data_IF_735617934100
#
_entry.id   IF_735617934100
#
_cell.length_a   1.000
_cell.length_b   1.000
_cell.length_c   1.000
_cell.angle_alpha   90.00
_cell.angle_beta   90.00
_cell.angle_gamma   90.00
#
_symmetry.space_group_name_H-M   'P 1'
#
loop_
_entity.id
_entity.type
_entity.pdbx_description
1 polymer ?
#
# COMPACT_ATOMS: atom_id res chain seq x y z
N UNK A 1 -4.18 1.85 17.66
CA UNK A 1 -5.80 0.81 17.26
C UNK A 1 -6.68 1.58 18.25
N UNK A 2 -7.78 1.86 17.94
CA UNK A 2 -8.69 1.74 18.95
C UNK A 2 -9.10 0.58 18.61
N UNK A 3 -9.53 -0.22 19.28
CA UNK A 3 -10.46 -1.84 19.32
C UNK A 3 -12.22 -1.59 18.53
N UNK A 4 -12.32 -2.16 17.17
CA UNK A 4 -13.55 -2.14 17.23
C UNK A 4 -14.68 -2.26 17.77
N UNK A 5 -15.51 -1.36 18.63
CA UNK A 5 -16.20 -1.19 18.97
C UNK A 5 -17.38 -2.01 18.70
N UNK A 6 -17.77 -2.84 19.39
CA UNK A 6 -18.89 -4.36 19.22
C UNK A 6 -20.03 -3.57 19.30
N UNK A 7 -20.94 -3.87 18.72
CA UNK A 7 -22.45 -3.81 18.60
C UNK A 7 -22.82 -3.99 19.96
N UNK A 8 -23.84 -3.23 20.63
CA UNK A 8 -24.32 -2.82 21.97
C UNK A 8 -25.21 -4.52 21.66
N UNK A 9 -25.33 -5.21 22.89
CA UNK A 9 -26.18 -6.77 22.47
C UNK A 9 -27.05 -6.58 22.63
N UNK A 10 -28.17 -5.15 23.02
CA UNK A 10 -29.58 -4.98 23.38
C UNK A 10 -30.46 -4.99 21.54
N UNK A 11 -29.67 -4.76 20.35
CA UNK A 11 -29.97 -4.56 19.51
C UNK A 11 -29.16 -5.92 18.42
N UNK A 12 -28.49 -7.02 18.82
CA UNK A 12 -28.53 -8.17 18.76
C UNK A 12 -29.20 -9.30 18.59
N UNK A 13 -30.05 -9.52 19.61
CA UNK A 13 -31.43 -10.23 19.84
C UNK A 13 -32.70 -9.54 19.64
N UNK A 14 -33.31 -10.78 19.38
CA UNK A 14 -34.89 -10.65 19.14
C UNK A 14 -35.69 -11.18 20.84
N UNK A 15 -36.86 -10.50 21.10
CA UNK A 15 -37.38 -10.82 22.10
C UNK A 15 -37.64 -12.57 22.49
N UNK A 16 -37.65 -12.89 21.18
CA UNK A 16 -37.88 -14.44 21.04
C UNK A 16 -36.73 -15.55 21.29
N UNK A 17 -35.48 -14.80 21.47
CA UNK A 17 -34.32 -15.98 21.68
C UNK A 17 -33.78 -15.82 20.13
N UNK A 18 -34.00 -15.13 19.04
CA UNK A 18 -33.19 -15.32 17.78
C UNK A 18 -32.52 -14.44 17.06
N UNK A 19 -32.04 -13.94 16.24
CA UNK A 19 -30.68 -13.03 15.95
C UNK A 19 -31.88 -12.21 15.61
N UNK A 20 -31.61 -11.11 15.74
CA UNK A 20 -32.01 -9.57 14.98
C UNK A 20 -31.52 -9.70 13.32
N UNK A 21 -31.80 -8.86 12.75
CA UNK A 21 -32.14 -8.72 11.07
C UNK A 21 -30.05 -7.71 11.67
N UNK A 22 -30.20 -7.02 12.28
CA UNK A 22 -28.64 -6.46 12.49
C UNK A 22 -28.16 -6.86 12.49
N UNK A 23 -27.68 -8.39 13.32
CA UNK A 23 -26.65 -9.48 13.93
C UNK A 23 -27.10 -10.18 12.74
N UNK A 24 -27.50 -10.50 11.92
CA UNK A 24 -27.93 -10.78 10.80
C UNK A 24 -26.76 -10.31 9.47
N UNK A 25 -27.59 -9.35 9.65
CA UNK A 25 -27.04 -8.65 8.18
C UNK A 25 -25.49 -8.30 8.55
N UNK A 26 -25.14 -7.52 9.31
CA UNK A 26 -23.66 -8.02 9.43
C UNK A 26 -22.64 -9.32 9.71
N UNK A 27 -23.40 -10.33 9.87
CA UNK A 27 -22.50 -11.53 9.40
C UNK A 27 -22.63 -11.99 8.50
N UNK A 28 -23.78 -11.52 7.72
CA UNK A 28 -23.91 -11.71 5.87
C UNK A 28 -22.91 -10.59 4.85
N UNK A 29 -22.28 -9.48 5.99
CA UNK A 29 -21.55 -9.22 5.11
C UNK A 29 -20.06 -9.04 5.76
N UNK A 30 -19.85 -10.60 6.31
CA UNK A 30 -18.60 -10.66 7.07
C UNK A 30 -18.06 -9.85 7.90
N UNK A 31 -18.74 -8.91 9.05
CA UNK A 31 -18.06 -8.20 9.95
C UNK A 31 -18.37 -9.05 11.14
N UNK A 32 -17.61 -9.94 11.04
CA UNK A 32 -17.41 -11.13 12.15
C UNK A 32 -17.02 -9.98 13.54
N UNK A 33 -15.82 -9.15 13.30
CA UNK A 33 -15.66 -7.93 14.33
C UNK A 33 -16.27 -7.28 15.53
N UNK A 34 -17.49 -6.93 14.90
CA UNK A 34 -18.29 -6.35 15.49
C UNK A 34 -19.33 -7.16 16.58
N UNK A 35 -19.66 -8.45 16.04
CA UNK A 35 -20.31 -8.99 16.86
C UNK A 35 -19.79 -10.10 17.71
N UNK A 36 -19.89 -10.16 19.14
CA UNK A 36 -19.65 -11.44 20.31
C UNK A 36 -19.34 -12.51 19.51
N UNK A 37 -18.76 -13.32 20.13
CA UNK A 37 -18.96 -15.00 20.12
C UNK A 37 -19.82 -15.59 19.77
N UNK A 38 -20.32 -15.82 20.87
CA UNK A 38 -22.04 -16.24 21.21
C UNK A 38 -22.96 -16.10 20.23
N UNK A 39 -23.25 -14.75 19.29
CA UNK A 39 -23.81 -14.57 18.63
C UNK A 39 -23.61 -15.28 17.35
N UNK A 40 -22.17 -15.68 16.94
CA UNK A 40 -21.50 -16.34 15.97
C UNK A 40 -22.08 -17.54 16.17
N UNK A 41 -21.63 -18.24 17.41
CA UNK A 41 -22.11 -19.98 17.78
C UNK A 41 -23.77 -20.26 17.68
N UNK A 42 -24.51 -19.45 18.49
CA UNK A 42 -26.28 -19.53 17.83
C UNK A 42 -26.54 -19.25 16.62
N UNK A 43 -25.83 -18.32 15.51
CA UNK A 43 -25.95 -18.35 14.02
C UNK A 43 -25.59 -19.76 13.57
N UNK A 44 -24.68 -20.75 14.17
CA UNK A 44 -24.32 -21.73 13.63
C UNK A 44 -25.30 -23.12 14.11
N UNK A 45 -25.85 -23.00 15.44
CA UNK A 45 -26.50 -23.90 16.09
C UNK A 45 -27.59 -23.56 15.94
N UNK A 46 -28.54 -22.67 15.53
CA UNK A 46 -29.96 -22.35 15.45
C UNK A 46 -30.10 -22.52 14.68
N UNK A 47 -30.92 -23.32 13.54
CA UNK A 47 -31.45 -23.67 12.06
C UNK A 47 -32.11 -22.44 11.65
N UNK A 48 -33.49 -21.87 12.36
CA UNK A 48 -33.89 -20.54 11.68
C UNK A 48 -32.95 -19.45 11.16
N UNK A 49 -31.87 -19.15 12.42
CA UNK A 49 -31.23 -18.61 12.19
C UNK A 49 -30.38 -18.05 11.09
N UNK A 50 -29.43 -19.82 10.80
CA UNK A 50 -28.99 -20.46 9.83
C UNK A 50 -29.36 -19.88 8.11
N UNK A 51 -30.79 -20.14 8.44
CA UNK A 51 -31.82 -20.25 7.02
C UNK A 51 -31.60 -18.56 6.92
N UNK A 52 -32.01 -17.37 7.51
CA UNK A 52 -32.16 -16.44 7.61
C UNK A 52 -30.47 -15.77 7.40
N UNK A 53 -29.28 -16.56 7.59
CA UNK A 53 -28.37 -15.68 7.76
C UNK A 53 -28.02 -15.95 6.10
N UNK A 54 -28.40 -17.01 5.61
CA UNK A 54 -28.10 -17.74 4.37
C UNK A 54 -28.80 -16.87 3.17
N UNK A 55 -30.27 -16.23 3.64
CA UNK A 55 -30.84 -15.62 2.62
C UNK A 55 -30.65 -14.09 2.55
N UNK A 56 -30.35 -13.49 4.08
CA UNK A 56 -29.24 -12.24 4.12
C UNK A 56 -28.07 -12.25 3.39
N UNK A 57 -27.39 -13.46 3.30
CA UNK A 57 -26.17 -13.07 2.42
C UNK A 57 -26.06 -13.39 1.25
N UNK A 58 -27.15 -14.16 0.75
CA UNK A 58 -27.93 -13.93 -0.58
C UNK A 58 -28.35 -12.72 -1.26
N UNK A 59 -28.60 -11.65 -0.66
CA UNK A 59 -29.08 -10.32 -0.72
C UNK A 59 -27.82 -9.45 -0.55
N UNK A 60 -26.59 -9.72 0.17
CA UNK A 60 -26.16 -9.20 -0.05
C UNK A 60 -24.63 -9.69 -0.79
N UNK A 61 -24.42 -10.46 -1.28
CA UNK A 61 -23.87 -10.75 -2.71
C UNK A 61 -24.26 -10.05 -4.10
N UNK A 62 -25.60 -9.96 -3.71
CA UNK A 62 -26.88 -9.59 -5.26
C UNK A 62 -26.37 -8.20 -4.88
N UNK A 63 -26.32 -7.36 -3.70
CA UNK A 63 -26.17 -5.95 -3.50
C UNK A 63 -24.54 -5.53 -4.08
N UNK A 64 -23.57 -6.17 -3.93
CA UNK A 64 -22.32 -6.10 -4.05
C UNK A 64 -22.29 -6.46 -5.61
N UNK A 65 -22.79 -7.27 -6.82
CA UNK A 65 -23.22 -7.35 -7.97
C UNK A 65 -24.00 -5.82 -8.73
N UNK A 66 -24.80 -5.36 -7.94
CA UNK A 66 -25.38 -4.38 -8.56
C UNK A 66 -24.58 -2.89 -8.03
N UNK A 67 -24.03 -2.95 -7.21
CA UNK A 67 -22.92 -2.15 -7.03
C UNK A 67 -21.54 -1.99 -7.90
N UNK A 68 -20.82 -3.50 -8.30
CA UNK A 68 -19.80 -3.03 -8.86
C UNK A 68 -20.32 -3.32 -10.52
N UNK A 69 -21.68 -3.56 -10.54
CA UNK A 69 -22.43 -2.81 -12.12
C UNK A 69 -22.41 -1.01 -12.05
N UNK A 70 -22.82 -0.77 -11.33
CA UNK A 70 -23.08 0.42 -10.74
C UNK A 70 -21.63 1.38 -11.13
N UNK A 71 -20.65 0.54 -10.19
CA UNK A 71 -19.17 1.36 -9.65
C UNK A 71 -18.78 1.36 -11.49
N UNK A 72 -19.23 0.75 -12.36
CA UNK A 72 -18.86 0.74 -13.52
C UNK A 72 -19.80 1.84 -14.58
N UNK A 73 -20.36 1.80 -14.14
CA UNK A 73 -21.39 2.87 -14.65
C UNK A 73 -20.97 4.28 -13.73
N UNK A 74 -20.06 5.24 -14.50
CA UNK A 74 -19.93 6.61 -13.83
C UNK A 74 -19.09 6.68 -13.05
N UNK A 75 -17.77 6.42 -13.45
CA UNK A 75 -16.86 7.72 -12.92
C UNK A 75 -16.88 8.39 -14.51
N UNK A 76 -17.42 9.59 -14.32
CA UNK A 76 -17.26 10.53 -15.53
C UNK A 76 -16.15 10.98 -15.39
N UNK A 77 -15.12 10.60 -16.20
CA UNK A 77 -13.54 10.26 -16.75
C UNK A 77 -12.98 12.26 -16.35
N UNK A 78 -12.40 11.81 -15.24
CA UNK A 78 -12.18 13.08 -14.38
C UNK A 78 -11.03 13.73 -14.52
N UNK A 79 -12.04 15.25 -14.21
CA UNK A 79 -10.89 16.09 -14.09
C UNK A 79 -10.78 17.53 -15.58
N UNK A 80 -11.19 18.39 -15.47
CA UNK A 80 -11.26 19.28 -16.51
C UNK A 80 -9.28 19.35 -16.50
N UNK A 81 -9.10 19.61 -17.68
CA UNK A 81 -7.60 19.93 -17.84
C UNK A 81 -7.22 21.17 -16.82
N UNK A 82 -8.10 22.45 -16.69
CA UNK A 82 -7.51 23.11 -15.55
C UNK A 82 -7.32 22.39 -14.21
N UNK A 83 -7.82 21.41 -13.94
CA UNK A 83 -7.70 21.39 -12.43
C UNK A 83 -6.20 20.41 -12.45
N UNK A 84 -6.36 19.76 -13.13
CA UNK A 84 -5.01 19.29 -13.53
C UNK A 84 -3.72 19.92 -13.40
N UNK A 85 -4.28 20.92 -14.24
CA UNK A 85 -2.77 22.08 -14.30
C UNK A 85 -2.84 22.52 -12.96
N UNK A 86 -3.69 23.17 -12.22
CA UNK A 86 -3.61 23.53 -10.75
C UNK A 86 -2.72 22.30 -9.67
N UNK A 87 -3.45 20.97 -9.62
CA UNK A 87 -2.52 20.60 -8.67
C UNK A 87 -1.39 20.10 -9.33
N UNK A 88 -1.00 20.23 -10.63
CA UNK A 88 0.18 20.27 -11.47
C UNK A 88 1.02 21.10 -10.55
N UNK A 89 1.06 22.73 -10.68
CA UNK A 89 1.38 23.54 -10.32
C UNK A 89 1.55 23.97 -8.80
N UNK A 90 0.60 23.31 -7.80
CA UNK A 90 0.44 23.54 -6.33
C UNK A 90 1.88 21.74 -5.57
N UNK A 91 1.62 21.22 -6.93
CA UNK A 91 3.11 19.83 -6.16
C UNK A 91 4.00 20.92 -7.03
N UNK A 92 4.61 21.21 -7.66
CA UNK A 92 5.80 22.23 -8.25
C UNK A 92 6.32 22.77 -7.07
N UNK A 93 5.38 23.67 -6.40
CA UNK A 93 5.14 24.70 -5.29
C UNK A 93 5.81 24.58 -4.64
N UNK A 94 4.76 23.41 -3.90
CA UNK A 94 5.54 22.06 -2.47
C UNK A 94 6.54 21.33 -2.59
N UNK A 95 7.29 21.27 -3.88
CA UNK A 95 8.56 20.50 -4.57
C UNK A 95 9.57 21.84 -3.83
N UNK A 96 9.44 22.72 -4.72
CA UNK A 96 10.17 24.42 -4.93
C UNK A 96 11.30 23.94 -3.66
N UNK A 97 11.46 23.88 -2.02
CA UNK A 97 12.40 23.91 -1.27
C UNK A 97 13.16 22.64 -1.62
N UNK A 98 12.64 21.52 -2.05
CA UNK A 98 13.70 20.43 -2.23
C UNK A 98 14.71 20.82 -3.67
N UNK A 99 13.96 21.30 -4.15
CA UNK A 99 14.88 21.99 -6.00
C UNK A 99 16.52 22.55 -5.52
N UNK A 100 16.64 23.35 -4.54
CA UNK A 100 17.35 24.35 -4.11
C UNK A 100 18.65 23.39 -3.97
N UNK A 101 18.72 22.28 -2.99
CA UNK A 101 20.32 21.28 -2.33
C UNK A 101 19.92 20.01 -3.97
N UNK A 102 18.96 19.99 -4.82
CA UNK A 102 18.87 18.80 -5.78
C UNK A 102 19.64 19.42 -7.15
N UNK A 103 19.82 20.97 -7.55
CA UNK A 103 20.55 21.34 -8.30
C UNK A 103 22.22 21.01 -8.12
N UNK A 104 22.64 21.82 -6.74
CA UNK A 104 23.69 21.49 -6.11
C UNK A 104 23.96 20.29 -6.28
N UNK A 105 23.47 19.06 -5.68
CA UNK A 105 23.58 17.65 -5.61
C UNK A 105 23.60 17.02 -7.26
N UNK A 106 23.31 18.02 -8.22
CA UNK A 106 23.09 17.21 -9.59
C UNK A 106 24.41 17.37 -10.56
N UNK A 107 24.61 18.86 -10.04
CA UNK A 107 26.60 19.62 -10.97
C UNK A 107 27.28 18.80 -10.35
N UNK A 108 27.71 18.90 -8.78
CA UNK A 108 28.28 17.35 -8.18
C UNK A 108 28.70 15.93 -8.69
N UNK A 109 27.17 15.25 -9.15
CA UNK A 109 27.47 14.29 -9.75
C UNK A 109 27.76 14.38 -11.26
N UNK A 110 27.05 15.41 -11.94
CA UNK A 110 27.72 15.72 -13.15
C UNK A 110 29.01 16.00 -13.44
N UNK A 111 29.73 16.77 -12.40
CA UNK A 111 31.25 16.98 -12.49
C UNK A 111 32.04 15.96 -11.63
N UNK A 112 31.32 15.02 -10.94
CA UNK A 112 32.02 13.18 -10.89
C UNK A 112 32.09 12.54 -11.55
N UNK A 113 30.56 12.53 -12.41
CA UNK A 113 30.78 11.52 -13.75
C UNK A 113 31.68 11.71 -15.02
N UNK A 114 31.34 13.12 -15.30
CA UNK A 114 32.68 13.77 -16.24
C UNK A 114 33.86 13.45 -15.99
N UNK A 115 34.46 13.40 -14.97
CA UNK A 115 35.98 12.77 -14.61
C UNK A 115 36.13 11.27 -14.60
N UNK A 116 34.73 10.32 -14.37
CA UNK A 116 35.27 9.29 -14.60
C UNK A 116 34.52 8.26 -16.01
N UNK A 117 33.63 8.85 -16.71
CA UNK A 117 33.87 8.33 -18.40
C UNK A 117 34.94 8.77 -18.91
N UNK A 118 36.13 9.27 -18.80
CA UNK A 118 36.97 9.17 -20.27
C UNK A 118 37.93 8.22 -19.28
N UNK A 119 38.05 8.16 -18.59
CA UNK A 119 38.78 6.50 -17.58
C UNK A 119 37.76 5.38 -17.81
N UNK A 120 36.76 5.20 -17.51
CA UNK A 120 36.25 3.76 -18.24
C UNK A 120 35.92 3.37 -19.33
N UNK A 121 35.40 4.74 -20.40
CA UNK A 121 36.30 4.30 -21.84
C UNK A 121 37.62 4.43 -22.35
N UNK A 122 38.54 4.63 -21.82
CA UNK A 122 39.95 4.11 -21.88
C UNK A 122 39.86 3.09 -21.53
N UNK A 123 39.62 2.41 -20.35
CA UNK A 123 39.51 1.27 -19.85
C UNK A 123 38.75 0.01 -20.80
N UNK A 124 37.68 0.81 -21.11
CA UNK A 124 36.90 -0.47 -22.05
C UNK A 124 37.72 -0.65 -23.33
N UNK A 125 38.09 0.43 -24.33
CA UNK A 125 38.90 0.36 -25.13
C UNK A 125 40.00 -0.37 -25.37
N UNK A 126 41.13 -0.17 -23.79
CA UNK A 126 42.03 -1.23 -23.69
C UNK A 126 41.83 -2.55 -23.47
N UNK A 127 40.75 -2.96 -22.55
CA UNK A 127 40.34 -4.50 -22.57
C UNK A 127 39.72 -4.76 -23.74
N UNK A 128 38.86 -4.22 -24.17
CA UNK A 128 38.34 -4.87 -25.98
C UNK A 128 39.09 -5.55 -26.61
N UNK A 129 40.90 -5.76 -25.90
CA UNK A 129 41.65 -6.51 -26.90
C UNK A 129 42.70 -7.21 -26.29
N UNK A 130 41.84 -7.64 -25.25
CA UNK A 130 41.82 -8.77 -24.23
C UNK A 130 41.14 -10.01 -24.23
N UNK A 131 41.14 -11.28 -24.32
CA UNK A 131 40.72 -12.03 -24.29
C UNK A 131 39.65 -12.44 -23.06
N UNK A 132 40.24 -12.04 -22.00
CA UNK A 132 39.61 -12.51 -20.51
C UNK A 132 38.28 -12.14 -19.90
N UNK A 133 37.35 -11.98 -21.11
CA UNK A 133 35.85 -10.96 -20.77
C UNK A 133 35.75 -11.35 -19.57
N UNK A 134 35.37 -12.45 -19.09
CA UNK A 134 34.67 -13.38 -17.66
C UNK A 134 34.91 -12.32 -16.48
N UNK A 135 36.51 -12.05 -15.99
CA UNK A 135 37.27 -11.55 -14.78
C UNK A 135 36.68 -9.94 -14.84
N UNK A 136 36.68 -9.03 -15.83
CA UNK A 136 36.04 -7.70 -16.17
C UNK A 136 34.66 -8.00 -15.88
N UNK A 137 33.84 -8.16 -15.91
CA UNK A 137 32.40 -8.47 -16.25
C UNK A 137 31.95 -8.51 -14.61
N UNK A 138 32.92 -9.37 -14.03
CA UNK A 138 32.44 -10.26 -12.48
C UNK A 138 32.75 -8.81 -11.56
N UNK A 139 34.16 -8.09 -11.35
CA UNK A 139 35.02 -6.73 -11.20
C UNK A 139 33.87 -5.37 -11.01
N UNK A 140 33.41 -5.62 -12.60
CA UNK A 140 32.00 -4.45 -12.79
C UNK A 140 30.71 -4.58 -12.11
N UNK A 141 30.36 -5.84 -12.06
CA UNK A 141 29.17 -6.10 -11.32
C UNK A 141 29.70 -6.10 -9.70
N UNK A 142 30.50 -6.27 -9.15
CA UNK A 142 31.05 -6.09 -7.28
C UNK A 142 31.44 -4.62 -7.31
N UNK A 143 31.82 -3.94 -8.04
CA UNK A 143 31.61 -2.32 -7.76
C UNK A 143 29.97 -1.90 -7.94
N UNK A 144 29.14 -2.11 -9.00
CA UNK A 144 27.99 -2.24 -9.32
C UNK A 144 27.17 -2.59 -7.63
N UNK A 145 27.46 -3.66 -7.37
CA UNK A 145 26.64 -4.17 -5.53
C UNK A 145 27.33 -3.45 -4.82
N UNK A 146 28.66 -2.89 -4.45
CA UNK A 146 28.99 -2.00 -3.94
C UNK A 146 28.63 -0.67 -3.47
N UNK A 147 28.36 -0.12 -4.79
CA UNK A 147 27.28 1.30 -5.37
C UNK A 147 26.34 1.13 -4.59
N UNK A 148 25.40 0.21 -5.23
CA UNK A 148 24.15 -0.09 -4.79
C UNK A 148 23.98 -0.09 -3.21
N UNK A 149 24.88 -0.62 -2.49
CA UNK A 149 24.45 -1.05 -1.28
C UNK A 149 25.24 0.02 -0.35
N UNK A 150 26.04 0.98 -0.94
CA UNK A 150 26.08 2.51 -0.79
C UNK A 150 25.16 3.73 -0.74
N UNK A 151 24.83 3.31 -1.78
CA UNK A 151 23.05 4.03 -1.74
C UNK A 151 21.91 3.72 -1.27
N UNK A 152 21.81 1.95 -1.02
CA UNK A 152 20.49 1.61 0.12
C UNK A 152 21.06 2.45 0.96
N UNK A 153 22.22 1.95 2.15
CA UNK A 153 22.30 2.61 3.62
C UNK A 153 22.70 4.05 3.41
N UNK A 154 22.30 5.38 2.46
CA UNK A 154 22.24 6.22 2.78
C UNK A 154 20.82 6.37 2.80
N UNK A 155 20.15 6.06 1.79
CA UNK A 155 18.44 6.18 1.72
C UNK A 155 17.91 5.33 2.96
N UNK A 156 18.28 4.27 4.07
CA UNK A 156 17.66 3.78 5.04
C UNK A 156 18.51 4.77 6.09
N UNK A 157 19.14 5.41 6.19
CA UNK A 157 19.88 6.63 7.31
C UNK A 157 19.17 7.48 7.46
N UNK A 158 18.61 7.92 5.87
CA UNK A 158 17.61 9.39 6.17
C UNK A 158 16.28 8.97 6.41
N UNK A 159 15.66 7.71 6.08
CA UNK A 159 14.29 7.27 6.58
C UNK A 159 14.15 7.65 7.94
N UNK A 160 13.28 8.75 8.61
CA UNK A 160 13.00 8.71 9.83
C UNK A 160 12.78 7.56 10.80
N UNK A 161 13.11 6.80 11.71
CA UNK A 161 13.01 5.40 12.44
C UNK A 161 11.49 5.91 13.09
N UNK A 162 10.63 5.39 12.60
CA UNK A 162 9.64 4.98 13.10
C UNK A 162 9.32 4.30 14.25
N UNK A 163 9.72 4.63 15.21
CA UNK A 163 9.60 3.73 16.65
C UNK A 163 8.47 3.07 16.31
N UNK A 164 7.94 2.21 16.52
CA UNK A 164 7.33 1.12 16.55
C UNK A 164 6.93 1.38 18.25
N UNK A 165 6.43 1.95 18.54
CA UNK A 165 5.28 1.91 19.77
C UNK A 165 4.80 0.77 20.41
N UNK A 166 5.43 0.22 20.94
CA UNK A 166 4.68 -1.61 21.32
C UNK A 166 4.54 -1.02 22.92
N UNK A 167 2.94 -1.41 23.15
CA UNK A 167 2.32 -1.15 23.82
C UNK A 167 2.74 -1.84 25.45
N UNK A 168 3.81 -1.01 26.04
CA UNK A 168 3.63 -1.01 27.00
C UNK A 168 2.79 -1.33 28.10
N UNK A 169 2.25 -2.55 28.22
CA UNK A 169 0.92 -2.62 29.49
C UNK A 169 1.26 -2.95 30.72
N UNK A 170 0.99 -1.91 31.33
CA UNK A 170 0.85 -2.21 32.55
C UNK A 170 -0.43 -1.74 34.01
#
# INVERSE_FOLDING_TARGET
>A
MSEPRMIPSDILWQKDGHLSDVALDALADGQDALVPLCVREHANECEPCAIRLGDAFLLSAQAQTLLQQQSYRQIPWPLSLPSLLTVLVLALLGALPSLGGFVAKAQNLAHTLSAVVPNLTRALVVLSRSEDMAHFIALVFLIAIVVLLAGAATIVRSLPRQTASYGETR
#
